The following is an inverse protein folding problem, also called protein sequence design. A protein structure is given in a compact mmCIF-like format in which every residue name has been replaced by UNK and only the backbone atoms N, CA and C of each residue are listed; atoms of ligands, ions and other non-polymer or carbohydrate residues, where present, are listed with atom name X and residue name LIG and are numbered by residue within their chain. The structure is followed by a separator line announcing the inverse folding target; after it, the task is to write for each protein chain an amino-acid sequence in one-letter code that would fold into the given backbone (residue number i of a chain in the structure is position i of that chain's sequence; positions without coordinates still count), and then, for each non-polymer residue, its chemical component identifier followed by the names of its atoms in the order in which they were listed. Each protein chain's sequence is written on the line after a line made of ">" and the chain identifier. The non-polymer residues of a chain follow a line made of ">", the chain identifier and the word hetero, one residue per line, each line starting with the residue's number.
data_IF_741830663749
#
_entry.id   IF_741830663749
#
_cell.length_a   1.000
_cell.length_b   1.000
_cell.length_c   1.000
_cell.angle_alpha   90.00
_cell.angle_beta   90.00
_cell.angle_gamma   90.00
#
_symmetry.space_group_name_H-M   'P 1'
#
loop_
_entity.id
_entity.type
_entity.pdbx_description
1 polymer ?
#
# COMPACT_ATOMS: atom_id res chain seq x y z
N UNK A 1 28.97 -0.28 -6.36
CA UNK A 1 27.38 -0.64 -5.84
C UNK A 1 26.36 0.98 -5.56
N UNK A 2 25.36 0.73 -6.66
CA UNK A 2 24.18 1.17 -6.47
C UNK A 2 24.09 1.68 -5.00
N UNK A 3 23.61 2.70 -4.37
CA UNK A 3 22.90 2.88 -3.32
C UNK A 3 21.73 3.26 -3.45
N UNK A 4 20.90 2.29 -3.62
CA UNK A 4 18.96 2.70 -3.92
C UNK A 4 19.44 3.88 -2.65
N UNK A 5 18.67 4.82 -3.33
CA UNK A 5 18.68 6.16 -2.20
C UNK A 5 17.12 5.41 -1.63
N UNK A 6 17.67 5.55 0.07
CA UNK A 6 16.69 5.29 0.92
C UNK A 6 15.17 6.45 0.50
N UNK A 7 14.18 5.68 0.51
CA UNK A 7 12.88 6.24 0.49
C UNK A 7 12.80 6.80 1.79
N UNK A 8 13.14 8.50 1.81
CA UNK A 8 12.55 9.80 2.58
C UNK A 8 11.14 10.38 2.95
N UNK A 9 10.55 10.28 3.77
CA UNK A 9 9.61 11.21 4.30
C UNK A 9 9.63 12.63 3.55
N UNK A 10 8.46 13.35 3.21
CA UNK A 10 8.43 14.89 2.61
C UNK A 10 9.35 14.44 1.17
N UNK A 11 9.79 14.13 0.38
CA UNK A 11 10.14 13.22 -0.93
C UNK A 11 9.14 12.89 -2.01
N UNK A 12 9.45 13.52 -3.23
CA UNK A 12 8.81 12.69 -4.44
C UNK A 12 8.78 11.13 -3.88
N UNK A 13 7.42 10.00 -3.76
CA UNK A 13 7.32 9.02 -3.83
C UNK A 13 8.01 8.49 -4.72
N UNK A 14 9.13 7.18 -4.92
CA UNK A 14 9.27 6.30 -6.48
C UNK A 14 8.11 5.89 -7.18
N UNK A 15 8.38 6.81 -8.37
CA UNK A 15 7.44 6.06 -9.35
C UNK A 15 7.72 4.47 -9.96
N UNK A 16 6.62 3.98 -10.34
CA UNK A 16 6.46 2.54 -10.70
C UNK A 16 5.90 2.70 -11.83
N UNK A 17 5.84 1.70 -12.55
CA UNK A 17 5.22 0.98 -13.41
C UNK A 17 4.87 -0.49 -13.59
N UNK A 18 3.72 -0.99 -13.48
CA UNK A 18 3.05 -1.90 -13.15
C UNK A 18 2.42 -2.23 -13.59
N UNK A 19 1.70 -3.53 -14.52
CA UNK A 19 0.36 -4.06 -14.87
C UNK A 19 -0.70 -4.45 -13.80
N UNK A 20 -1.13 -4.27 -14.16
CA UNK A 20 -2.90 -4.73 -13.13
C UNK A 20 -3.31 -6.25 -13.86
N UNK A 21 -4.06 -6.88 -13.08
CA UNK A 21 -4.49 -8.50 -13.84
C UNK A 21 -5.35 -8.31 -15.08
N UNK A 22 -5.65 -7.45 -15.43
CA UNK A 22 -5.99 -6.93 -16.98
C UNK A 22 -5.10 -7.07 -17.90
N UNK A 23 -4.04 -6.22 -17.60
CA UNK A 23 -2.19 -6.24 -18.30
C UNK A 23 -2.45 -4.62 -18.70
N UNK A 24 -3.26 -3.77 -17.95
CA UNK A 24 -3.31 -2.69 -18.13
C UNK A 24 -1.94 -1.55 -17.10
N UNK A 25 -1.22 -1.20 -18.15
CA UNK A 25 -0.40 -0.30 -17.18
C UNK A 25 -0.73 0.35 -16.52
N UNK A 26 -0.04 1.14 -15.24
CA UNK A 26 -0.40 1.57 -13.87
C UNK A 26 0.90 2.29 -13.65
N UNK A 27 1.13 3.64 -13.36
CA UNK A 27 2.35 4.17 -12.57
C UNK A 27 1.78 5.43 -11.64
N UNK A 28 2.65 5.36 -10.68
CA UNK A 28 2.28 5.88 -9.51
C UNK A 28 1.61 7.61 -10.20
N UNK A 29 2.80 8.14 -10.46
CA UNK A 29 2.35 9.04 -11.56
C UNK A 29 0.83 10.07 -12.45
N UNK A 30 0.09 8.48 -12.95
CA UNK A 30 -0.79 8.66 -13.34
C UNK A 30 -1.67 8.88 -12.15
N UNK A 31 -1.66 8.69 -11.04
CA UNK A 31 -2.19 9.12 -10.15
C UNK A 31 -2.43 10.73 -9.04
N UNK A 32 -1.63 11.48 -9.70
CA UNK A 32 -1.20 12.99 -9.69
C UNK A 32 -2.83 13.45 -9.68
N UNK A 33 -2.68 14.39 -8.69
CA UNK A 33 -4.43 14.98 -8.39
C UNK A 33 -4.70 14.42 -7.44
N UNK A 34 -4.55 13.15 -6.62
CA UNK A 34 -5.64 12.33 -5.76
C UNK A 34 -4.35 12.16 -4.72
N UNK A 35 -4.93 11.90 -3.98
CA UNK A 35 -4.01 11.25 -2.78
C UNK A 35 -4.08 9.74 -2.73
N UNK A 36 -2.57 9.08 -3.32
CA UNK A 36 -2.21 7.55 -3.44
C UNK A 36 -1.97 6.91 -2.21
N UNK A 37 -2.85 5.85 -2.07
CA UNK A 37 -2.68 5.14 -0.70
C UNK A 37 -1.73 3.52 -1.83
N UNK A 38 -0.11 3.32 -1.60
CA UNK A 38 0.63 2.06 -2.06
C UNK A 38 -0.02 1.07 -0.97
N UNK A 39 0.02 0.08 -1.38
CA UNK A 39 -0.85 -0.97 -0.13
C UNK A 39 0.16 -1.54 -0.44
N UNK A 40 1.09 -2.60 -0.59
CA UNK A 40 2.07 -3.77 -0.57
C UNK A 40 1.05 -5.33 -0.02
N UNK A 41 0.53 -5.92 -0.51
CA UNK A 41 -0.79 -6.75 -0.48
C UNK A 41 -0.69 -8.35 -0.91
N UNK A 42 -1.51 -9.27 -0.17
CA UNK A 42 -0.92 -10.84 -0.45
C UNK A 42 -2.49 -11.33 -0.16
N UNK A 43 -2.66 -12.03 -1.33
CA UNK A 43 -3.88 -12.60 -1.10
C UNK A 43 -3.58 -13.49 -0.71
N UNK A 44 -2.61 -14.21 0.63
CA UNK A 44 -2.42 -15.38 1.08
C UNK A 44 -2.60 -14.98 2.79
N UNK A 45 -2.04 -13.70 3.30
CA UNK A 45 -2.57 -13.06 4.18
C UNK A 45 -3.46 -12.41 5.06
N UNK A 46 -3.69 -13.37 6.47
CA UNK A 46 -4.65 -12.88 7.40
C UNK A 46 -4.84 -11.55 7.16
N UNK A 47 -3.89 -10.63 7.91
CA UNK A 47 -3.61 -9.21 8.30
C UNK A 47 -3.88 -8.25 6.64
N UNK A 48 -4.00 -8.54 6.12
CA UNK A 48 -4.03 -8.56 4.62
C UNK A 48 -5.75 -8.07 4.41
N UNK A 49 -5.84 -9.35 4.51
CA UNK A 49 -7.66 -9.86 4.30
C UNK A 49 -8.19 -8.95 5.21
N UNK A 50 -7.89 -9.12 6.72
CA UNK A 50 -8.57 -8.01 7.59
C UNK A 50 -8.57 -6.58 6.95
N UNK A 51 -7.58 -5.60 6.90
CA UNK A 51 -7.19 -4.64 6.39
C UNK A 51 -7.75 -4.38 5.19
N UNK A 52 -7.90 -4.92 4.27
CA UNK A 52 -8.98 -4.89 3.31
C UNK A 52 -9.90 -4.03 3.45
N UNK A 53 -11.16 -4.66 4.28
CA UNK A 53 -12.20 -4.49 4.59
C UNK A 53 -12.50 -3.01 5.10
N UNK A 54 -11.66 -2.71 6.00
CA UNK A 54 -11.33 -1.49 6.32
C UNK A 54 -11.21 -0.42 5.40
N UNK A 55 -9.89 -0.49 4.66
CA UNK A 55 -9.55 0.56 3.69
C UNK A 55 -10.41 0.65 2.35
N UNK A 56 -11.63 -0.39 1.98
CA UNK A 56 -12.09 -0.37 1.22
C UNK A 56 -13.75 0.57 1.97
N UNK A 57 -14.25 0.33 3.11
CA UNK A 57 -15.02 1.57 3.88
C UNK A 57 -14.69 2.31 4.07
N UNK A 58 -13.24 2.70 4.19
CA UNK A 58 -12.48 4.42 4.33
C UNK A 58 -12.68 4.66 2.89
N UNK A 59 -12.17 3.77 1.25
CA UNK A 59 -12.39 4.99 0.26
C UNK A 59 -13.72 4.85 0.30
N UNK A 60 -14.86 4.23 0.00
CA UNK A 60 -15.85 4.71 0.06
C UNK A 60 -16.88 6.24 0.40
N UNK A 61 -16.11 6.26 1.52
CA UNK A 61 -16.07 8.05 2.13
C UNK A 61 -15.14 9.07 1.58
N UNK A 62 -14.16 8.75 1.01
CA UNK A 62 -13.62 9.87 0.36
C UNK A 62 -13.47 9.41 -1.42
N UNK A 63 -14.10 8.72 -1.35
CA UNK A 63 -14.50 8.74 -3.03
C UNK A 63 -13.52 8.88 -3.78
N UNK A 64 -13.62 9.91 -5.24
CA UNK A 64 -12.64 10.31 -6.31
C UNK A 64 -11.24 10.70 -5.65
N UNK A 65 -11.31 11.23 -4.46
CA UNK A 65 -9.79 12.14 -3.44
C UNK A 65 -8.97 11.14 -3.46
N UNK A 66 -9.28 9.52 -3.53
CA UNK A 66 -8.22 8.95 -2.92
C UNK A 66 -7.92 7.49 -4.08
N UNK A 67 -7.00 7.21 -4.09
CA UNK A 67 -6.58 6.22 -4.91
C UNK A 67 -6.11 4.67 -3.81
N UNK A 68 -6.38 3.50 -4.24
CA UNK A 68 -5.97 2.18 -3.68
C UNK A 68 -5.02 1.94 -4.62
N UNK A 69 -4.15 1.32 -4.59
CA UNK A 69 -3.13 0.45 -5.06
C UNK A 69 -2.60 -0.59 -4.42
N UNK A 70 -3.02 -1.39 -4.68
CA UNK A 70 -2.62 -2.61 -3.81
C UNK A 70 -1.51 -3.46 -4.91
N UNK A 71 -0.50 -3.60 -4.36
CA UNK A 71 0.61 -4.77 -5.06
C UNK A 71 1.17 -5.53 -4.67
N UNK A 72 1.05 -6.91 -5.57
CA UNK A 72 1.22 -8.04 -4.91
C UNK A 72 2.92 -8.64 -5.33
N UNK A 73 3.65 -8.34 -4.18
CA UNK A 73 5.10 -8.80 -4.54
C UNK A 73 5.13 -10.19 -4.31
N UNK A 74 4.71 -11.20 -3.76
CA UNK A 74 5.23 -12.72 -3.65
C UNK A 74 5.48 -13.33 -3.96
N UNK A 75 6.64 -13.74 -4.48
CA UNK A 75 7.01 -15.26 -5.13
C UNK A 75 6.39 -16.32 -5.38
N UNK A 76 5.50 -16.49 -4.12
CA UNK A 76 4.81 -17.70 -3.71
C UNK A 76 3.48 -17.72 -4.24
N UNK A 77 2.72 -16.78 -4.35
CA UNK A 77 1.69 -16.21 -5.27
C UNK A 77 1.17 -16.37 -6.60
N UNK A 78 0.51 -17.27 -7.15
CA UNK A 78 0.30 -16.99 -8.82
C UNK A 78 -0.69 -15.66 -8.91
N UNK A 79 -0.44 -15.15 -10.35
CA UNK A 79 -1.67 -14.47 -11.20
C UNK A 79 -2.78 -14.69 -10.89
N UNK A 80 -3.20 -15.63 -10.52
CA UNK A 80 -4.49 -16.50 -10.80
C UNK A 80 -5.17 -16.45 -9.59
N UNK A 81 -4.37 -16.72 -8.21
CA UNK A 81 -4.63 -16.73 -7.02
C UNK A 81 -4.99 -15.54 -6.83
N UNK A 82 -3.70 -14.60 -6.55
CA UNK A 82 -3.90 -13.22 -7.10
C UNK A 82 -5.34 -12.81 -7.50
N UNK A 83 -5.92 -12.78 -8.46
CA UNK A 83 -6.93 -12.03 -9.32
C UNK A 83 -7.70 -12.79 -8.88
N UNK A 84 -8.10 -13.91 -7.90
CA UNK A 84 -9.33 -14.64 -7.22
C UNK A 84 -10.08 -13.76 -5.87
N UNK A 85 -8.53 -13.77 -5.29
CA UNK A 85 -8.66 -12.68 -4.11
C UNK A 85 -9.34 -11.84 -4.34
N UNK A 86 -8.04 -10.98 -5.19
CA UNK A 86 -9.06 -9.72 -5.22
C UNK A 86 -9.94 -9.12 -5.81
N UNK A 87 -10.76 -10.16 -6.68
CA UNK A 87 -12.14 -10.24 -7.30
C UNK A 87 -12.92 -10.48 -5.87
N UNK A 88 -12.93 -11.19 -5.53
CA UNK A 88 -13.20 -12.31 -3.83
C UNK A 88 -13.81 -10.95 -2.79
N UNK A 89 -12.24 -10.08 -2.99
CA UNK A 89 -12.45 -8.67 -1.74
C UNK A 89 -12.95 -7.55 -1.96
N UNK A 90 -13.03 -7.56 -3.74
CA UNK A 90 -13.87 -6.34 -4.20
C UNK A 90 -12.94 -5.21 -4.38
N UNK A 91 -11.01 -5.91 -4.56
CA UNK A 91 -10.58 -4.17 -4.76
C UNK A 91 -10.32 -3.81 -5.65
N UNK A 92 -9.93 -2.31 -6.41
CA UNK A 92 -10.36 -1.39 -7.48
C UNK A 92 -8.90 -1.61 -8.34
N UNK A 93 -7.85 -1.82 -7.73
CA UNK A 93 -6.68 -2.03 -8.52
C UNK A 93 -5.58 -3.10 -7.43
N UNK A 94 -5.37 -4.11 -8.54
CA UNK A 94 -4.10 -4.96 -8.20
C UNK A 94 -3.39 -4.85 -9.06
N UNK A 95 -2.12 -4.82 -8.84
CA UNK A 95 -0.96 -4.50 -9.36
C UNK A 95 0.61 -5.69 -9.54
N UNK A 96 0.67 -6.12 -10.05
CA UNK A 96 1.78 -7.94 -10.04
C UNK A 96 2.96 -7.00 -10.08
N UNK A 97 3.76 -7.32 -8.93
CA UNK A 97 5.34 -6.62 -8.68
C UNK A 97 6.31 -8.21 -8.62
N UNK A 98 6.00 -9.13 -9.89
CA UNK A 98 6.37 -10.33 -9.97
C UNK A 98 7.84 -10.59 -9.81
N UNK A 99 8.79 -9.68 -9.88
CA UNK A 99 10.35 -9.53 -9.08
C UNK A 99 10.33 -8.88 -8.32
N UNK A 100 9.60 -8.04 -7.22
CA UNK A 100 9.78 -7.58 -6.06
C UNK A 100 10.29 -6.27 -6.32
N UNK A 101 10.49 -5.83 -7.74
CA UNK A 101 11.42 -4.27 -7.81
C UNK A 101 10.87 -3.15 -7.33
N UNK A 102 9.42 -3.10 -6.92
CA UNK A 102 8.88 -1.93 -6.22
C UNK A 102 9.05 -2.09 -4.82
N UNK A 103 8.56 -3.58 -4.57
CA UNK A 103 8.63 -3.91 -2.90
C UNK A 103 10.32 -3.20 -2.58
N UNK A 104 11.16 -3.66 -3.01
CA UNK A 104 12.49 -3.49 -3.16
C UNK A 104 13.23 -2.11 -2.93
N UNK A 105 12.25 -0.86 -3.95
CA UNK A 105 12.39 0.47 -3.95
C UNK A 105 11.76 0.49 -3.16
N UNK A 106 10.83 0.50 -2.19
CA UNK A 106 10.20 1.10 -1.62
C UNK A 106 10.56 0.41 -0.04
N UNK A 107 11.09 -0.20 0.09
CA UNK A 107 11.84 -1.00 1.09
C UNK A 107 11.12 -1.69 2.07
N UNK A 108 9.76 -2.27 1.29
CA UNK A 108 8.65 -3.41 1.69
C UNK A 108 9.58 -4.46 2.36
N UNK A 109 8.66 -4.64 3.77
CA UNK A 109 9.08 -6.29 3.92
C UNK A 109 8.26 -6.74 4.79
N UNK A 110 7.27 -6.46 4.65
CA UNK A 110 5.69 -7.13 5.15
C UNK A 110 4.40 -6.73 4.09
N UNK A 111 3.29 -7.92 4.47
CA UNK A 111 2.13 -7.27 4.25
C UNK A 111 1.31 -7.45 5.09
N UNK A 112 0.48 -6.31 5.25
CA UNK A 112 -0.01 -4.88 5.16
C UNK A 112 1.16 -4.26 5.14
N UNK A 113 1.77 -3.47 4.15
CA UNK A 113 2.69 -2.45 4.44
C UNK A 113 2.33 -1.37 3.30
N UNK A 114 2.14 0.19 4.12
CA UNK A 114 1.65 1.35 3.51
C UNK A 114 1.85 2.03 3.58
N UNK A 115 2.32 3.40 2.05
CA UNK A 115 3.14 4.27 1.82
C UNK A 115 1.49 5.20 1.45
N UNK A 116 2.12 6.23 1.57
CA UNK A 116 0.83 7.47 1.38
C UNK A 116 1.06 8.65 0.57
N UNK A 117 1.21 8.99 -0.65
CA UNK A 117 1.78 10.09 -0.76
C UNK A 117 0.28 11.14 -1.37
N UNK A 118 0.66 12.24 -1.14
CA UNK A 118 -0.04 13.30 -1.45
C UNK A 118 -0.85 13.58 -2.83
N UNK A 119 -1.02 14.44 -3.02
CA UNK A 119 -1.90 14.92 -4.10
C UNK A 119 -0.48 15.31 -5.66
N UNK A 120 0.66 16.00 -5.01
CA UNK A 120 1.43 15.97 -6.07
C UNK A 120 2.46 14.83 -5.82
N UNK A 121 2.33 13.77 -5.53
CA UNK A 121 2.90 12.54 -5.09
C UNK A 121 4.62 12.64 -4.12
N UNK A 122 4.27 13.22 -3.17
CA UNK A 122 5.26 13.78 -2.05
C UNK A 122 5.01 12.57 -1.06
N UNK A 123 5.70 11.63 -0.47
CA UNK A 123 5.25 10.73 0.54
C UNK A 123 5.19 11.37 2.12
N UNK A 124 4.09 11.33 2.80
CA UNK A 124 3.48 11.97 3.68
C UNK A 124 3.62 10.85 4.71
N UNK A 125 3.52 9.39 4.68
CA UNK A 125 2.93 8.50 5.49
C UNK A 125 3.70 7.24 5.07
N UNK A 126 3.96 6.09 6.02
CA UNK A 126 4.73 4.80 5.11
C UNK A 126 4.56 4.16 6.95
N UNK A 127 4.17 2.84 6.76
CA UNK A 127 4.40 1.34 7.73
C UNK A 127 3.01 0.48 7.51
N UNK A 128 2.38 0.83 9.35
CA UNK A 128 1.16 0.02 9.90
C UNK A 128 0.28 0.77 8.93
N UNK A 129 -1.08 0.04 8.60
CA UNK A 129 -2.37 0.17 8.59
C UNK A 129 -3.08 0.65 10.12
N UNK A 130 -2.75 0.35 11.18
CA UNK A 130 -3.34 0.29 12.04
C UNK A 130 -2.77 0.08 13.13
N UNK A 131 -2.38 -0.32 14.62
CA UNK A 131 -1.65 -0.48 15.81
C UNK A 131 -2.11 -1.80 16.42
N UNK A 132 -2.63 -2.80 14.92
CA UNK A 132 -2.71 -4.59 15.73
C UNK A 132 -1.19 -5.07 15.85
N UNK A 133 -1.23 -5.61 16.59
CA UNK A 133 0.22 -6.37 16.61
C UNK A 133 -0.01 -7.50 17.57
N UNK A 134 1.36 -8.22 17.83
CA UNK A 134 1.36 -9.53 18.57
C UNK A 134 0.46 -9.94 20.13
N UNK A 135 0.34 -8.09 20.47
CA UNK A 135 -0.45 -8.35 21.71
C UNK A 135 -1.73 -7.31 21.71
N UNK A 136 -1.73 -6.47 20.73
CA UNK A 136 -3.31 -5.75 20.32
C UNK A 136 -3.87 -6.83 19.54
N UNK A 137 -4.73 -7.52 19.39
CA UNK A 137 -5.97 -8.35 18.67
C UNK A 137 -7.14 -7.45 17.62
N UNK A 138 -7.25 -6.33 18.60
CA UNK A 138 -8.57 -5.87 17.75
C UNK A 138 -7.81 -3.90 17.47
N UNK A 139 -8.00 -3.29 16.51
CA UNK A 139 -7.32 -2.12 16.74
C UNK A 139 -7.91 -0.73 17.27
N UNK A 140 -7.07 0.11 17.92
CA UNK A 140 -7.78 1.02 18.87
C UNK A 140 -7.48 2.73 17.94
N UNK A 141 -6.58 2.47 16.87
CA UNK A 141 -6.33 3.54 16.50
C UNK A 141 -5.42 3.07 14.62
N UNK A 142 -5.86 3.68 13.71
CA UNK A 142 -5.90 3.44 12.36
C UNK A 142 -5.29 4.36 11.27
N UNK A 143 -3.87 4.28 11.69
CA UNK A 143 -2.77 5.55 11.20
C UNK A 143 -2.90 5.38 9.84
N UNK A 144 -3.50 4.76 8.99
CA UNK A 144 -4.13 5.13 7.49
C UNK A 144 -4.99 6.33 7.47
N UNK A 145 -6.18 5.85 7.72
CA UNK A 145 -7.01 6.91 7.86
C UNK A 145 -6.59 8.25 8.58
N UNK A 146 -5.81 8.10 9.59
CA UNK A 146 -5.64 9.55 10.10
C UNK A 146 -4.76 10.28 9.05
N UNK A 147 -3.52 9.41 8.13
CA UNK A 147 -2.36 10.24 7.53
C UNK A 147 -3.40 10.67 6.28
N UNK A 148 -4.77 9.81 6.16
CA UNK A 148 -5.29 10.41 4.73
C UNK A 148 -5.84 11.23 5.20
N UNK A 149 -6.75 11.31 5.91
CA UNK A 149 -7.91 12.70 6.32
C UNK A 149 -6.96 13.73 6.18
N UNK A 150 -5.25 13.76 7.48
CA UNK A 150 -5.16 15.00 7.10
C UNK A 150 -4.29 15.45 6.07
N UNK A 151 -3.75 14.44 5.00
CA UNK A 151 -2.94 15.26 4.34
C UNK A 151 -4.97 15.54 3.04
N UNK A 152 -5.86 15.29 3.16
CA UNK A 152 -6.94 15.83 2.50
C UNK A 152 -7.31 16.92 2.84
N UNK A 153 -6.91 17.25 4.26
CA UNK A 153 -7.44 18.51 5.01
C UNK A 153 -6.22 19.71 4.66
N UNK A 154 -5.31 19.58 3.78
CA UNK A 154 -4.07 19.82 3.57
C UNK A 154 -3.26 20.27 4.63
N UNK A 155 -2.94 19.40 5.50
CA UNK A 155 -2.08 18.96 6.95
C UNK A 155 -1.39 17.82 7.13
N UNK A 156 -0.05 17.53 6.85
CA UNK A 156 0.84 16.87 7.47
C UNK A 156 0.24 15.66 8.28
N UNK A 157 0.30 14.43 8.60
CA UNK A 157 -0.15 13.72 9.88
C UNK A 157 0.62 13.80 10.58
N UNK A 158 -0.18 13.98 11.85
CA UNK A 158 0.96 13.83 13.39
C UNK A 158 1.73 12.46 13.39
N UNK A 159 1.15 11.65 13.53
CA UNK A 159 2.44 10.17 12.72
C UNK A 159 2.29 10.18 11.23
N UNK A 160 3.64 10.06 11.06
CA UNK A 160 4.21 10.36 9.71
C UNK A 160 4.81 8.47 9.47
N UNK A 161 5.20 8.06 10.51
CA UNK A 161 5.85 6.56 10.64
C UNK A 161 5.70 5.45 11.82
N UNK A 162 4.86 4.63 11.41
CA UNK A 162 4.62 3.37 12.11
C UNK A 162 5.44 2.07 11.83
N UNK A 163 6.44 1.37 12.81
CA UNK A 163 6.83 -0.23 11.98
C UNK A 163 5.63 -0.73 11.63
N UNK A 164 5.64 -1.58 10.21
CA UNK A 164 4.45 -2.38 10.03
C UNK A 164 4.43 -3.32 10.70
N UNK A 165 3.39 -4.07 10.57
CA UNK A 165 3.23 -5.35 11.20
C UNK A 165 2.21 -6.63 10.01
N UNK A 166 2.62 -7.61 9.74
CA UNK A 166 2.22 -8.46 9.39
C UNK A 166 2.79 -9.80 8.44
N UNK A 167 2.94 -10.30 7.56
CA UNK A 167 3.30 -11.06 7.02
C UNK A 167 4.75 -11.14 5.98
N UNK A 168 5.51 -11.72 6.32
CA UNK A 168 6.70 -10.92 5.60
C UNK A 168 6.65 -11.77 4.19
N UNK A 169 7.58 -10.14 3.22
CA UNK A 169 7.36 -10.24 1.96
C UNK A 169 7.92 -11.64 1.31
N UNK A 170 7.26 -12.89 0.58
CA UNK A 170 8.56 -13.99 -0.24
C UNK A 170 9.21 -13.44 -0.71
N UNK A 171 10.27 -13.51 -1.08
CA UNK A 171 10.85 -12.96 -2.08
C UNK A 171 11.95 -14.53 -2.87
N UNK A 172 12.21 -14.45 -4.42
CA UNK A 172 12.80 -15.49 -4.79
C UNK A 172 14.07 -15.37 -4.23
N UNK A 173 14.80 -16.41 -3.80
CA UNK A 173 16.53 -16.80 -3.60
C UNK A 173 16.84 -16.71 -4.70
#
# INVERSE_FOLDING_TARGET
>A
MAIIPFMELNRLAPDFELRDLSGRLHRLSDYRGRVAIVNFWSAECPHVERTDALMLASLARWGNEVALLSIAPNANESAEGVDQASKGRGLPVVLLDARHETADRYGALVTPEIFVADRAGVLRYRGAVDDVNFRRKSPTRNYFEEAVDAILAGRLPEVAEVPAFGCAIVREL
#
